data_IF_668580789081
#
_entry.id   IF_668580789081
#
_cell.length_a   1.000
_cell.length_b   1.000
_cell.length_c   1.000
_cell.angle_alpha   90.00
_cell.angle_beta   90.00
_cell.angle_gamma   90.00
#
_symmetry.space_group_name_H-M   'P 1'
#
loop_
_entity.id
_entity.type
_entity.pdbx_description
1 polymer ?
#
# COMPACT_ATOMS: atom_id res chain seq x y z
N UNK A 1 -29.57 -41.89 -16.64
CA UNK A 1 -30.73 -40.97 -16.10
C UNK A 1 -30.04 -39.57 -15.07
N UNK A 2 -30.23 -40.48 -13.55
CA UNK A 2 -29.50 -39.75 -12.87
C UNK A 2 -28.47 -38.74 -12.87
N UNK A 3 -27.48 -39.59 -12.89
CA UNK A 3 -26.41 -39.02 -13.27
C UNK A 3 -26.39 -37.36 -14.12
N UNK A 4 -26.97 -37.76 -15.29
CA UNK A 4 -27.16 -36.46 -16.53
C UNK A 4 -28.35 -35.15 -16.34
N UNK A 5 -29.04 -35.81 -14.83
CA UNK A 5 -30.29 -34.78 -14.07
C UNK A 5 -29.27 -34.60 -12.95
N UNK A 6 -28.22 -34.96 -12.32
CA UNK A 6 -27.35 -34.72 -11.17
C UNK A 6 -26.10 -33.09 -11.57
N UNK A 7 -25.93 -33.59 -13.15
CA UNK A 7 -24.92 -32.78 -14.15
C UNK A 7 -25.69 -31.24 -14.43
N UNK A 8 -27.40 -31.86 -14.81
CA UNK A 8 -28.00 -29.93 -15.16
C UNK A 8 -28.40 -29.84 -13.70
N UNK A 9 -28.41 -30.03 -13.10
CA UNK A 9 -28.93 -29.48 -11.11
C UNK A 9 -27.46 -29.03 -10.86
N UNK A 10 -26.58 -29.26 -11.15
CA UNK A 10 -24.80 -28.37 -11.08
C UNK A 10 -25.42 -26.88 -11.59
N UNK A 11 -25.70 -27.16 -13.18
CA UNK A 11 -25.28 -26.29 -14.47
C UNK A 11 -25.80 -24.83 -13.59
N UNK A 12 -27.32 -25.69 -13.07
CA UNK A 12 -28.49 -24.18 -12.71
C UNK A 12 -27.77 -24.06 -11.39
N UNK A 13 -26.96 -24.76 -10.35
CA UNK A 13 -26.54 -24.18 -9.61
C UNK A 13 -25.67 -23.02 -9.80
N UNK A 14 -24.82 -22.88 -10.67
CA UNK A 14 -23.72 -22.48 -11.03
C UNK A 14 -24.20 -21.31 -11.93
N UNK A 15 -24.91 -21.36 -12.58
CA UNK A 15 -25.78 -20.06 -13.14
C UNK A 15 -26.45 -19.17 -12.33
N UNK A 16 -27.15 -19.38 -11.34
CA UNK A 16 -27.54 -18.87 -10.03
C UNK A 16 -26.65 -17.97 -9.39
N UNK A 17 -25.71 -19.18 -8.86
CA UNK A 17 -24.86 -18.35 -7.87
C UNK A 17 -24.08 -17.44 -8.81
N UNK A 18 -23.49 -17.83 -9.87
CA UNK A 18 -23.09 -16.78 -10.77
C UNK A 18 -23.74 -15.57 -11.25
N UNK A 19 -25.01 -15.58 -10.85
CA UNK A 19 -25.95 -14.40 -10.98
C UNK A 19 -25.97 -13.75 -10.00
N UNK A 20 -26.05 -14.57 -8.53
CA UNK A 20 -26.32 -13.48 -7.23
C UNK A 20 -24.83 -13.12 -6.99
N UNK A 21 -23.56 -13.68 -7.64
CA UNK A 21 -22.01 -12.70 -7.54
C UNK A 21 -22.55 -11.70 -8.55
N UNK A 22 -22.74 -11.21 -9.26
CA UNK A 22 -23.34 -10.15 -10.43
C UNK A 22 -22.65 -8.61 -10.00
N UNK A 23 -23.54 -8.12 -8.62
CA UNK A 23 -23.23 -7.04 -7.80
C UNK A 23 -21.63 -7.19 -7.80
N UNK A 24 -20.77 -7.95 -6.88
CA UNK A 24 -19.73 -8.16 -7.13
C UNK A 24 -18.81 -7.91 -7.81
N UNK A 25 -19.02 -8.55 -8.94
CA UNK A 25 -18.43 -8.80 -10.40
C UNK A 25 -18.40 -7.11 -10.82
N UNK A 26 -19.24 -5.98 -10.91
CA UNK A 26 -19.57 -5.12 -11.67
C UNK A 26 -18.92 -4.21 -10.75
N UNK A 27 -18.96 -4.29 -9.30
CA UNK A 27 -18.67 -3.42 -8.24
C UNK A 27 -17.13 -3.39 -8.16
N UNK A 28 -16.81 -4.49 -7.87
CA UNK A 28 -15.26 -5.03 -7.86
C UNK A 28 -14.23 -4.64 -8.82
N UNK A 29 -14.55 -4.89 -10.14
CA UNK A 29 -14.43 -4.89 -11.11
C UNK A 29 -14.17 -3.20 -11.56
N UNK A 30 -15.17 -2.45 -11.37
CA UNK A 30 -14.98 -0.78 -11.06
C UNK A 30 -13.96 -0.36 -10.08
N UNK A 31 -13.81 -1.13 -8.95
CA UNK A 31 -12.56 -0.04 -7.76
C UNK A 31 -11.73 -0.30 -8.35
N UNK A 32 -11.24 -1.64 -9.59
CA UNK A 32 -9.86 -1.64 -9.96
C UNK A 32 -10.04 -0.97 -11.28
N UNK A 33 -10.94 -1.00 -12.56
CA UNK A 33 -10.52 -0.44 -13.60
C UNK A 33 -11.13 1.40 -13.11
N UNK A 34 -11.50 2.04 -12.46
CA UNK A 34 -11.70 3.03 -12.03
C UNK A 34 -10.65 3.76 -11.36
N UNK A 35 -9.18 2.91 -11.17
CA UNK A 35 -7.65 3.00 -10.75
C UNK A 35 -7.29 3.63 -11.86
N UNK A 36 -7.15 2.59 -13.26
CA UNK A 36 -6.96 3.16 -14.26
C UNK A 36 -7.17 4.13 -15.16
N UNK A 37 -8.65 4.55 -14.55
CA UNK A 37 -9.32 5.75 -15.43
C UNK A 37 -8.53 6.69 -15.01
N UNK A 38 -8.83 7.01 -13.54
CA UNK A 38 -8.21 8.21 -13.02
C UNK A 38 -6.94 8.36 -13.23
N UNK A 39 -6.17 7.31 -13.57
CA UNK A 39 -4.36 7.64 -13.40
C UNK A 39 -3.89 8.10 -14.99
N UNK A 40 -5.14 7.79 -15.79
CA UNK A 40 -4.48 7.92 -17.12
C UNK A 40 -5.35 8.49 -18.01
N UNK A 41 -6.78 8.73 -17.90
CA UNK A 41 -7.78 9.34 -18.74
C UNK A 41 -8.39 10.98 -18.11
N UNK A 42 -8.12 11.03 -16.49
CA UNK A 42 -9.00 11.93 -15.90
C UNK A 42 -8.14 12.92 -15.60
N UNK A 43 -6.88 12.10 -14.53
CA UNK A 43 -5.35 13.08 -14.02
C UNK A 43 -4.32 11.95 -14.58
N UNK A 44 -3.23 12.68 -15.24
CA UNK A 44 -2.12 12.10 -15.42
C UNK A 44 -0.93 11.75 -14.18
N UNK A 45 -1.19 11.00 -13.45
CA UNK A 45 -0.51 10.46 -12.33
C UNK A 45 0.90 9.61 -12.09
N UNK A 46 0.57 9.40 -13.94
CA UNK A 46 1.98 8.52 -13.74
C UNK A 46 3.64 9.32 -14.38
N UNK A 47 2.98 10.45 -14.36
CA UNK A 47 4.66 11.35 -14.37
C UNK A 47 5.41 11.53 -13.14
N UNK A 48 6.70 11.30 -13.26
CA UNK A 48 7.51 11.65 -12.26
C UNK A 48 7.66 13.25 -12.10
N UNK A 49 7.87 13.47 -10.62
CA UNK A 49 7.70 15.04 -10.34
C UNK A 49 6.41 15.80 -10.27
N UNK A 50 5.55 15.40 -10.76
CA UNK A 50 4.45 15.79 -10.57
C UNK A 50 3.63 15.91 -9.40
N UNK A 51 2.76 16.58 -8.86
CA UNK A 51 1.67 16.22 -7.94
C UNK A 51 0.90 15.38 -7.77
N UNK A 52 0.89 14.56 -7.26
CA UNK A 52 0.08 13.33 -6.96
C UNK A 52 0.50 12.29 -7.64
N UNK A 53 2.12 12.13 -8.54
CA UNK A 53 3.10 10.80 -8.70
C UNK A 53 2.23 9.79 -7.88
N UNK A 54 1.89 8.77 -8.66
CA UNK A 54 1.77 7.62 -7.69
C UNK A 54 2.96 6.79 -6.99
N UNK A 55 4.22 7.19 -7.31
CA UNK A 55 5.36 6.53 -7.00
C UNK A 55 5.48 7.09 -5.38
N UNK A 56 5.06 7.74 -5.23
CA UNK A 56 5.15 9.18 -3.50
C UNK A 56 4.06 8.16 -2.54
N UNK A 57 2.91 7.78 -3.56
CA UNK A 57 2.06 7.23 -2.52
C UNK A 57 2.42 5.63 -2.45
N UNK A 58 3.36 5.29 -3.47
CA UNK A 58 3.86 3.98 -3.36
C UNK A 58 4.76 3.71 -1.71
N UNK A 59 5.85 4.91 -1.69
CA UNK A 59 6.05 5.34 -0.60
C UNK A 59 5.61 5.24 0.54
N UNK A 60 4.72 5.95 1.14
CA UNK A 60 3.45 5.59 1.82
C UNK A 60 3.36 4.52 2.87
N UNK A 61 3.25 3.19 1.58
CA UNK A 61 3.02 1.73 2.42
C UNK A 61 4.35 0.91 2.77
N UNK A 62 5.69 1.62 2.56
CA UNK A 62 7.02 1.17 2.96
C UNK A 62 7.06 0.59 4.76
N UNK A 63 6.91 2.04 5.12
CA UNK A 63 7.57 1.75 7.17
C UNK A 63 6.64 0.76 7.70
N UNK A 64 5.41 0.20 7.54
CA UNK A 64 4.01 -0.89 8.29
C UNK A 64 4.13 -1.38 7.27
N UNK A 65 4.24 -1.94 5.79
CA UNK A 65 3.90 -3.31 5.12
C UNK A 65 4.12 -4.80 5.87
N UNK A 66 4.07 -5.19 5.28
CA UNK A 66 3.31 -6.74 6.07
C UNK A 66 4.11 -7.96 5.15
N UNK A 67 5.28 -8.49 5.15
CA UNK A 67 6.09 -9.45 3.98
C UNK A 67 6.52 -9.03 3.02
N UNK A 68 6.35 -7.85 2.62
CA UNK A 68 6.21 -7.15 0.84
C UNK A 68 7.66 -6.13 1.53
N UNK A 69 7.95 -5.67 2.40
CA UNK A 69 8.68 -4.66 2.62
C UNK A 69 9.92 -4.31 2.24
N UNK A 70 10.72 -5.36 1.74
CA UNK A 70 11.91 -5.64 1.10
C UNK A 70 11.38 -4.82 -0.61
N UNK A 71 10.46 -5.85 -1.08
CA UNK A 71 10.09 -5.10 -2.54
C UNK A 71 10.27 -3.83 -2.63
N UNK A 72 9.28 -2.99 -1.50
CA UNK A 72 8.83 -1.62 -1.82
C UNK A 72 10.04 -1.15 -1.19
N UNK A 73 10.59 -1.16 -0.43
CA UNK A 73 12.19 -0.78 -0.40
C UNK A 73 12.81 -0.60 -1.68
N UNK A 74 13.25 -2.01 -2.60
CA UNK A 74 14.02 -1.61 -3.66
C UNK A 74 13.25 -0.65 -4.67
N UNK A 75 11.82 -1.22 -4.91
CA UNK A 75 11.36 0.14 -6.13
C UNK A 75 11.42 1.30 -4.86
N UNK A 76 11.03 1.67 -4.13
CA UNK A 76 11.42 3.32 -4.03
C UNK A 76 12.70 3.83 -3.84
N UNK A 77 13.74 2.87 -3.82
CA UNK A 77 15.15 3.27 -4.21
C UNK A 77 15.32 3.18 -5.22
N UNK A 78 15.02 2.68 -6.25
CA UNK A 78 15.39 2.65 -7.59
C UNK A 78 14.19 3.20 -8.69
N UNK A 79 13.48 4.82 -8.70
CA UNK A 79 12.87 5.62 -8.90
C UNK A 79 12.56 4.88 -10.95
N UNK A 80 13.48 4.43 -11.60
CA UNK A 80 13.01 4.09 -13.10
C UNK A 80 12.30 2.75 -12.65
N UNK A 81 12.76 1.84 -11.74
CA UNK A 81 12.26 0.42 -11.72
C UNK A 81 10.62 0.76 -10.85
N UNK A 82 10.75 1.43 -10.38
CA UNK A 82 9.46 2.13 -9.52
C UNK A 82 8.11 2.75 -10.63
N UNK A 83 8.98 3.33 -11.53
CA UNK A 83 8.08 3.94 -12.88
C UNK A 83 7.50 2.79 -13.83
N UNK A 84 7.90 1.71 -13.89
CA UNK A 84 7.73 0.92 -15.21
C UNK A 84 6.86 -0.04 -13.98
N UNK A 85 6.93 -0.37 -12.49
CA UNK A 85 5.98 -1.10 -11.85
C UNK A 85 4.82 -0.11 -11.48
N UNK A 86 4.55 0.80 -12.02
CA UNK A 86 3.60 1.48 -11.67
C UNK A 86 2.62 1.72 -12.95
N UNK A 87 3.43 1.95 -14.32
CA UNK A 87 2.70 1.76 -14.94
C UNK A 87 2.21 -0.07 -15.51
N UNK A 88 3.03 -0.65 -15.32
CA UNK A 88 2.91 -2.22 -15.65
C UNK A 88 1.69 -2.67 -14.45
N UNK A 89 1.52 -1.87 -13.35
CA UNK A 89 0.08 -2.63 -12.43
C UNK A 89 -0.89 -1.68 -12.78
N UNK A 90 -1.16 -0.10 -13.38
CA UNK A 90 -2.09 0.21 -13.88
C UNK A 90 -2.83 -0.53 -14.90
N UNK A 91 -1.89 -0.81 -15.91
CA UNK A 91 -2.44 -1.37 -16.63
C UNK A 91 -2.54 -2.83 -16.70
N UNK A 92 -2.49 -3.47 -15.83
CA UNK A 92 -2.96 -4.78 -14.93
C UNK A 92 -4.61 -4.18 -14.35
N UNK A 93 -4.48 -3.34 -13.29
CA UNK A 93 -5.87 -2.98 -12.67
C UNK A 93 -6.87 -2.70 -14.09
N UNK A 94 -6.44 -1.98 -14.78
CA UNK A 94 -7.27 -1.51 -15.60
C UNK A 94 -7.71 -2.94 -16.90
N UNK A 95 -6.67 -3.93 -17.10
CA UNK A 95 -7.53 -5.14 -17.85
C UNK A 95 -8.21 -6.07 -16.92
N UNK A 96 -7.76 -6.23 -15.42
CA UNK A 96 -8.10 -7.44 -14.97
C UNK A 96 -9.81 -6.39 -14.03
N UNK A 97 -10.08 -5.52 -14.01
CA UNK A 97 -11.16 -4.00 -13.27
C UNK A 97 -11.97 -4.74 -14.95
N UNK A 98 -12.00 -4.15 -15.88
CA UNK A 98 -12.44 -3.85 -17.27
C UNK A 98 -13.09 -5.34 -17.52
N UNK A 99 -12.26 -6.71 -17.78
CA UNK A 99 -12.63 -8.04 -17.75
C UNK A 99 -12.86 -8.49 -16.85
N UNK A 100 -13.19 -8.37 -15.55
CA UNK A 100 -13.83 -8.60 -14.21
C UNK A 100 -15.23 -7.98 -14.64
N UNK A 101 -15.50 -6.97 -15.05
CA UNK A 101 -17.17 -6.58 -15.68
C UNK A 101 -17.39 -7.49 -16.60
N UNK A 102 -16.78 -7.14 -17.52
CA UNK A 102 -17.57 -8.05 -18.58
C UNK A 102 -17.84 -9.23 -18.30
N UNK A 103 -17.13 -9.84 -17.48
CA UNK A 103 -16.99 -11.78 -17.04
C UNK A 103 -16.52 -12.17 -18.34
N UNK A 104 -15.27 -11.74 -18.73
CA UNK A 104 -14.32 -12.30 -19.48
C UNK A 104 -13.57 -13.06 -18.60
N UNK A 105 -12.91 -14.43 -19.15
CA UNK A 105 -11.83 -15.06 -18.64
C UNK A 105 -12.22 -14.69 -16.98
N UNK A 106 -13.76 -14.96 -16.21
CA UNK A 106 -13.93 -14.83 -15.16
C UNK A 106 -13.24 -15.42 -13.49
N UNK A 107 -12.74 -16.49 -14.29
CA UNK A 107 -12.07 -17.19 -13.10
C UNK A 107 -10.33 -16.94 -13.07
N UNK A 108 -9.75 -16.04 -14.35
CA UNK A 108 -8.26 -15.52 -14.21
C UNK A 108 -7.94 -14.60 -13.98
N UNK A 109 -9.63 -13.71 -14.58
CA UNK A 109 -9.73 -12.34 -13.29
C UNK A 109 -10.18 -12.33 -11.82
N UNK A 110 -10.52 -13.34 -11.71
CA UNK A 110 -10.75 -13.35 -10.13
C UNK A 110 -9.51 -13.59 -9.57
N UNK A 111 -8.81 -14.45 -10.14
CA UNK A 111 -7.25 -14.49 -9.22
C UNK A 111 -6.34 -13.25 -9.80
N UNK A 112 -6.50 -12.58 -10.54
CA UNK A 112 -6.25 -11.29 -10.75
C UNK A 112 -6.79 -10.32 -9.48
N UNK A 113 -8.32 -10.02 -9.25
CA UNK A 113 -8.74 -9.07 -8.14
C UNK A 113 -8.11 -9.93 -7.15
N UNK A 114 -8.05 -11.13 -6.73
CA UNK A 114 -7.24 -11.82 -5.09
C UNK A 114 -5.76 -10.87 -5.80
N UNK A 115 -5.45 -11.27 -6.19
CA UNK A 115 -3.66 -10.82 -6.55
C UNK A 115 -3.35 -9.48 -5.96
N UNK A 116 -4.55 -8.94 -6.33
CA UNK A 116 -4.28 -7.15 -6.38
C UNK A 116 -4.51 -6.87 -5.25
N UNK A 117 -6.00 -7.36 -4.51
CA UNK A 117 -6.10 -7.20 -3.27
C UNK A 117 -5.30 -7.44 -2.29
N UNK A 118 -4.96 -8.84 -2.38
CA UNK A 118 -3.33 -9.45 -1.48
C UNK A 118 -2.33 -8.26 -1.31
N UNK A 119 -2.15 -7.56 -2.53
CA UNK A 119 -0.98 -6.61 -2.51
C UNK A 119 -1.05 -5.74 -2.10
N UNK A 120 -2.42 -4.90 -2.66
CA UNK A 120 -2.97 -3.47 -1.44
C UNK A 120 -2.84 -3.87 0.48
N UNK A 121 -3.93 -5.06 0.67
CA UNK A 121 -3.71 -5.34 1.90
C UNK A 121 -2.11 -5.73 2.92
N UNK A 122 -1.18 -6.29 1.78
CA UNK A 122 0.20 -6.25 2.49
C UNK A 122 0.83 -5.03 2.80
N UNK A 123 0.57 -4.08 1.58
CA UNK A 123 1.53 -3.13 1.36
C UNK A 123 1.08 -1.87 2.06
N UNK A 124 -0.40 -1.34 2.08
CA UNK A 124 -1.17 -0.24 2.89
C UNK A 124 -2.05 -0.71 3.75
N UNK A 125 -2.46 -2.00 4.15
CA UNK A 125 -3.55 -2.49 4.89
C UNK A 125 -3.63 -1.89 6.12
N UNK A 126 -2.58 -1.05 6.47
CA UNK A 126 -2.30 -0.38 7.85
C UNK A 126 -2.64 1.08 7.19
N UNK A 127 -2.90 1.48 6.75
CA UNK A 127 -3.17 2.94 6.26
C UNK A 127 -4.66 2.85 6.44
N UNK A 128 -5.53 4.34 7.21
CA UNK A 128 -6.32 4.47 7.31
C UNK A 128 -6.71 5.94 8.55
N UNK A 129 -6.39 6.67 8.10
CA UNK A 129 -6.39 7.61 8.74
C UNK A 129 -8.12 7.57 9.98
N UNK A 130 -9.37 7.76 9.45
CA UNK A 130 -10.58 7.60 9.69
C UNK A 130 -10.94 6.37 9.87
N UNK A 131 -11.21 6.06 7.98
CA UNK A 131 -11.80 4.53 8.27
C UNK A 131 -10.60 3.31 7.69
N UNK A 132 -10.48 2.47 8.04
CA UNK A 132 -9.33 1.14 8.06
C UNK A 132 -9.63 0.98 6.35
N UNK A 133 -9.99 1.83 5.49
CA UNK A 133 -10.14 1.96 3.85
C UNK A 133 -9.27 0.66 3.35
N UNK A 134 -7.89 1.23 3.27
CA UNK A 134 -7.08 0.12 2.36
C UNK A 134 -7.06 -1.35 3.19
N UNK A 135 -7.56 -1.57 3.85
CA UNK A 135 -7.75 -3.26 4.68
C UNK A 135 -8.55 -3.29 4.51
N UNK A 136 -9.92 -2.58 4.22
CA UNK A 136 -11.07 -3.05 3.60
C UNK A 136 -11.58 -3.47 2.41
N UNK A 137 -10.56 -2.44 1.58
CA UNK A 137 -10.81 -2.97 0.62
C UNK A 137 -9.83 -4.13 -0.01
N UNK A 138 -8.42 -4.16 0.86
CA UNK A 138 -7.74 -5.50 0.74
C UNK A 138 -8.70 -6.98 1.10
N UNK A 139 -9.58 -6.95 2.08
CA UNK A 139 -10.52 -8.11 2.36
C UNK A 139 -11.54 -8.61 1.70
N UNK A 140 -12.29 -7.62 1.37
CA UNK A 140 -13.19 -7.37 0.84
C UNK A 140 -12.68 -7.52 -0.83
N UNK A 141 -11.90 -7.47 -1.18
CA UNK A 141 -11.50 -8.00 -2.43
C UNK A 141 -11.15 -9.37 -2.93
N UNK A 142 -9.91 -9.25 -1.59
CA UNK A 142 -9.91 -11.13 -1.68
C UNK A 142 -11.08 -11.99 -1.22
N UNK A 143 -12.24 -11.50 -0.88
CA UNK A 143 -13.15 -11.99 -0.70
C UNK A 143 -13.90 -12.43 -2.10
N UNK A 144 -14.01 -11.13 -2.21
CA UNK A 144 -14.65 -11.36 -3.69
C UNK A 144 -14.54 -12.00 -4.91
N UNK A 145 -12.71 -11.93 -4.84
CA UNK A 145 -11.90 -12.60 -5.91
C UNK A 145 -12.14 -14.22 -5.83
N UNK A 146 -11.91 -14.81 -4.47
CA UNK A 146 -12.26 -15.89 -4.50
C UNK A 146 -13.56 -16.37 -4.56
N UNK A 147 -14.60 -15.91 -3.84
CA UNK A 147 -15.72 -16.39 -4.51
C UNK A 147 -16.21 -15.99 -5.81
N UNK A 148 -15.87 -15.03 -6.52
CA UNK A 148 -16.01 -15.19 -8.65
C UNK A 148 -15.42 -16.27 -8.83
N UNK A 149 -14.43 -16.55 -8.67
CA UNK A 149 -13.77 -17.71 -8.88
C UNK A 149 -14.27 -19.28 -8.23
N UNK A 150 -15.01 -19.46 -7.51
CA UNK A 150 -15.72 -20.75 -7.28
C UNK A 150 -17.46 -20.29 -7.98
N UNK A 151 -17.88 -19.58 -7.75
CA UNK A 151 -19.19 -19.02 -8.43
C UNK A 151 -19.03 -19.14 -10.30
N UNK A 152 -18.39 -18.63 -10.92
CA UNK A 152 -18.12 -17.90 -12.27
C UNK A 152 -18.73 -16.96 -12.23
N UNK A 153 -18.51 -16.47 -13.69
CA UNK A 153 -19.60 -15.07 -13.93
C UNK A 153 -20.94 -15.04 -14.41
N UNK A 154 -21.92 -16.37 -14.02
CA UNK A 154 -23.34 -16.66 -14.74
C UNK A 154 -23.82 -16.35 -15.70
N UNK A 155 -24.86 -16.01 -15.91
CA UNK A 155 -25.36 -15.98 -17.66
C UNK A 155 -24.97 -14.75 -18.34
N UNK A 156 -25.29 -13.85 -17.26
CA UNK A 156 -24.70 -12.26 -18.11
C UNK A 156 -22.85 -12.36 -17.84
N UNK A 157 -22.39 -13.05 -18.06
CA UNK A 157 -20.83 -12.96 -18.58
C UNK A 157 -20.95 -13.29 -19.87
N UNK A 158 -19.70 -12.31 -20.58
CA UNK A 158 -19.05 -12.15 -21.94
C UNK A 158 -18.35 -14.12 -22.02
N UNK A 159 -18.24 -14.31 -21.41
CA UNK A 159 -18.20 -16.11 -21.15
C UNK A 159 -18.95 -16.77 -21.47
N UNK A 160 -20.41 -16.64 -20.94
CA UNK A 160 -21.38 -17.78 -21.01
C UNK A 160 -22.01 -17.26 -22.36
N UNK A 161 -21.47 -15.94 -23.11
CA UNK A 161 -22.20 -15.59 -23.94
C UNK A 161 -21.55 -15.73 -25.59
N UNK A 162 -19.48 -16.00 -25.25
CA UNK A 162 -19.39 -16.20 -26.47
C UNK A 162 -19.02 -17.73 -25.98
N UNK A 163 -19.44 -18.68 -25.11
CA UNK A 163 -19.28 -20.08 -25.19
C UNK A 163 -19.72 -20.83 -26.78
N UNK A 164 -21.18 -20.66 -26.85
CA UNK A 164 -21.69 -21.40 -27.74
C UNK A 164 -21.16 -21.01 -29.56
N UNK A 165 -20.34 -19.70 -29.53
CA UNK A 165 -20.02 -19.34 -30.48
C UNK A 165 -18.65 -19.15 -30.80
N UNK A 166 -17.85 -19.70 -30.01
CA UNK A 166 -16.53 -19.85 -30.07
C UNK A 166 -16.38 -21.39 -29.51
N UNK A 167 -16.54 -22.56 -29.70
CA UNK A 167 -16.66 -24.08 -29.11
C UNK A 167 -14.80 -24.54 -29.28
N UNK A 168 -14.17 -23.99 -30.56
CA UNK A 168 -12.49 -23.98 -30.08
C UNK A 168 -11.81 -23.26 -28.97
N UNK A 169 -12.36 -22.49 -27.95
CA UNK A 169 -12.07 -21.95 -27.23
C UNK A 169 -12.19 -21.94 -25.71
N UNK A 170 -13.97 -22.73 -25.89
CA UNK A 170 -14.52 -22.82 -24.39
C UNK A 170 -15.15 -24.35 -24.61
N UNK A 171 -14.27 -24.98 -25.63
CA UNK A 171 -14.92 -26.54 -25.53
C UNK A 171 -13.81 -27.62 -24.74
N UNK A 172 -12.97 -27.19 -24.15
CA UNK A 172 -12.04 -28.01 -23.67
C UNK A 172 -11.69 -27.74 -22.17
N UNK A 173 -11.55 -29.27 -21.34
CA UNK A 173 -12.27 -29.09 -20.00
C UNK A 173 -11.06 -28.37 -18.90
N UNK A 174 -9.93 -28.15 -19.82
CA UNK A 174 -9.30 -26.96 -18.74
C UNK A 174 -9.56 -25.52 -19.09
N UNK A 175 -10.34 -25.13 -20.09
CA UNK A 175 -10.62 -23.47 -20.26
C UNK A 175 -11.73 -22.92 -18.80
N UNK A 176 -12.35 -24.43 -18.39
CA UNK A 176 -13.07 -24.19 -16.90
C UNK A 176 -12.56 -23.48 -16.03
N UNK A 177 -11.21 -23.44 -15.76
CA UNK A 177 -10.16 -23.16 -15.38
C UNK A 177 -10.20 -21.70 -14.81
N UNK A 178 -10.18 -21.21 -15.93
CA UNK A 178 -9.85 -19.82 -16.54
C UNK A 178 -11.54 -18.98 -16.92
N UNK A 179 -12.14 -19.06 -17.39
CA UNK A 179 -13.72 -18.99 -17.86
C UNK A 179 -14.73 -19.50 -16.72
N UNK A 180 -15.58 -18.84 -17.07
CA UNK A 180 -17.06 -19.29 -16.12
C UNK A 180 -17.64 -20.75 -16.39
N UNK A 181 -16.88 -21.48 -16.77
CA UNK A 181 -17.19 -22.96 -16.93
C UNK A 181 -17.48 -23.72 -15.54
N UNK A 182 -18.18 -24.69 -15.85
CA UNK A 182 -18.43 -26.05 -14.85
C UNK A 182 -16.71 -26.91 -13.82
N UNK A 183 -16.41 -25.88 -12.85
CA UNK A 183 -15.24 -26.60 -12.59
C UNK A 183 -15.16 -27.65 -12.69
N UNK A 184 -14.15 -28.69 -13.23
CA UNK A 184 -14.10 -30.06 -12.99
C UNK A 184 -13.77 -31.01 -11.61
N UNK A 185 -14.58 -30.54 -10.68
CA UNK A 185 -14.20 -30.67 -8.96
C UNK A 185 -15.10 -31.51 -9.33
N UNK A 186 -15.63 -33.13 -7.89
CA UNK A 186 -16.34 -33.25 -7.76
C UNK A 186 -17.01 -32.08 -6.52
N UNK A 187 -18.07 -32.94 -6.44
CA UNK A 187 -19.10 -31.87 -5.64
C UNK A 187 -18.89 -31.53 -3.86
N UNK A 188 -17.83 -32.81 -3.46
CA UNK A 188 -17.50 -32.90 -2.51
C UNK A 188 -16.03 -32.11 -1.91
N UNK A 189 -15.37 -32.13 -3.17
CA UNK A 189 -13.86 -30.93 -3.35
C UNK A 189 -14.48 -29.38 -3.36
N UNK A 190 -15.23 -29.41 -4.24
CA UNK A 190 -16.22 -28.05 -4.39
C UNK A 190 -16.61 -27.59 -3.10
N UNK A 191 -17.71 -28.50 -1.88
CA UNK A 191 -17.71 -28.22 -0.84
C UNK A 191 -16.71 -27.40 0.35
N UNK A 192 -15.62 -28.61 0.16
CA UNK A 192 -14.52 -28.37 0.91
C UNK A 192 -13.51 -27.43 0.87
N UNK A 193 -13.24 -27.27 -0.80
CA UNK A 193 -12.59 -25.81 -0.92
C UNK A 193 -13.26 -24.37 -0.51
N UNK A 194 -14.75 -24.79 -1.06
CA UNK A 194 -14.94 -23.57 -0.77
C UNK A 194 -14.87 -22.85 1.09
N UNK A 195 -15.23 -24.14 1.54
CA UNK A 195 -15.16 -23.87 3.26
C UNK A 195 -13.88 -23.57 3.85
N UNK A 196 -12.62 -24.58 3.05
CA UNK A 196 -11.28 -23.81 3.44
C UNK A 196 -11.10 -22.62 3.20
N UNK A 197 -11.21 -22.01 1.26
CA UNK A 197 -10.91 -20.33 1.52
C UNK A 197 -12.11 -19.91 2.22
N UNK A 198 -12.99 -19.87 2.80
CA UNK A 198 -13.37 -19.06 3.48
C UNK A 198 -13.02 -18.62 4.72
N UNK A 199 -12.81 -20.15 5.46
CA UNK A 199 -11.64 -19.78 6.64
C UNK A 199 -10.85 -19.51 6.77
N UNK A 200 -9.61 -19.16 5.83
CA UNK A 200 -8.30 -19.11 5.16
C UNK A 200 -8.53 -17.19 5.26
N UNK A 201 -9.60 -16.88 4.45
CA UNK A 201 -9.88 -15.24 3.79
C UNK A 201 -10.21 -14.75 5.18
N UNK A 202 -11.15 -15.67 6.19
CA UNK A 202 -11.46 -14.97 7.68
C UNK A 202 -9.90 -15.36 8.36
N UNK A 203 -9.38 -16.18 8.60
CA UNK A 203 -8.28 -16.18 9.46
C UNK A 203 -7.34 -15.06 8.60
N UNK A 204 -7.18 -14.58 7.46
CA UNK A 204 -6.45 -13.35 6.99
C UNK A 204 -6.56 -12.02 7.51
N UNK A 205 -8.42 -11.60 7.15
CA UNK A 205 -8.84 -10.60 7.99
C UNK A 205 -8.37 -10.82 9.18
N UNK A 206 -8.51 -11.44 10.30
CA UNK A 206 -8.18 -11.40 11.51
C UNK A 206 -6.75 -11.29 11.92
N UNK A 207 -6.16 -11.62 11.18
CA UNK A 207 -4.34 -11.38 11.23
C UNK A 207 -4.07 -10.45 10.84
N UNK A 208 -4.66 -9.91 10.01
CA UNK A 208 -4.05 -8.54 9.40
C UNK A 208 -4.91 -7.51 9.95
N UNK A 209 -6.05 -7.72 10.71
CA UNK A 209 -6.36 -6.58 11.42
C UNK A 209 -5.60 -6.08 12.74
N UNK A 210 -4.97 -7.87 13.31
CA UNK A 210 -4.53 -8.02 14.25
C UNK A 210 -3.27 -6.91 14.49
N UNK A 211 -2.40 -7.54 13.56
CA UNK A 211 -1.31 -6.75 13.14
C UNK A 211 -1.16 -5.06 12.40
N UNK A 212 -1.73 -4.90 11.97
CA UNK A 212 -2.13 -3.54 11.47
C UNK A 212 -2.35 -2.25 12.52
N UNK A 213 -3.69 -3.04 12.93
CA UNK A 213 -4.23 -2.10 13.59
C UNK A 213 -4.52 -2.90 15.65
N UNK A 214 -3.97 -3.88 16.10
CA UNK A 214 -4.22 -4.27 16.94
C UNK A 214 -5.94 -4.56 17.53
N UNK A 215 -6.54 -4.71 16.13
CA UNK A 215 -7.71 -5.05 15.95
C UNK A 215 -9.04 -6.00 16.67
N UNK A 216 -8.39 -7.11 17.27
CA UNK A 216 -8.51 -8.44 17.75
C UNK A 216 -8.41 -8.80 19.41
N UNK A 217 -7.65 -8.43 19.39
CA UNK A 217 -6.86 -8.12 21.28
C UNK A 217 -6.26 -7.37 21.03
N UNK A 218 -5.86 -7.02 22.64
CA UNK A 218 -5.21 -6.20 23.02
C UNK A 218 -5.49 -4.50 22.86
N UNK A 219 -4.38 -3.63 22.96
CA UNK A 219 -4.41 -2.26 22.43
C UNK A 219 -4.50 -1.73 21.45
N UNK A 220 -6.37 -1.16 20.83
CA UNK A 220 -5.84 -0.58 19.83
C UNK A 220 -4.93 0.62 19.83
N UNK A 221 -4.54 0.40 17.91
CA UNK A 221 -3.70 1.77 17.59
C UNK A 221 -4.00 2.12 16.04
N UNK A 222 -3.49 3.38 15.85
CA UNK A 222 -3.70 3.59 14.45
C UNK A 222 -2.32 4.32 14.03
N UNK A 223 -1.37 4.49 13.22
CA UNK A 223 -0.10 4.32 13.00
C UNK A 223 -0.39 5.32 11.73
N UNK A 224 -1.62 5.56 11.66
CA UNK A 224 -1.80 6.13 10.48
C UNK A 224 -2.45 8.11 11.11
N UNK A 225 -2.03 7.63 12.23
CA UNK A 225 -2.91 9.09 12.77
C UNK A 225 -1.89 10.45 13.25
N UNK A 226 -0.95 9.78 13.96
CA UNK A 226 0.17 10.83 14.44
C UNK A 226 1.49 10.32 14.07
N UNK A 227 2.10 11.46 13.26
CA UNK A 227 3.62 11.40 12.68
C UNK A 227 4.75 10.74 13.90
N UNK A 228 5.24 9.66 13.44
CA UNK A 228 6.56 9.80 14.27
C UNK A 228 7.67 9.75 13.13
N UNK A 229 8.74 10.29 13.53
CA UNK A 229 9.79 10.11 13.14
C UNK A 229 11.19 9.51 13.61
N UNK A 230 11.81 8.53 13.27
CA UNK A 230 12.67 7.92 13.42
C UNK A 230 13.76 8.64 13.30
N UNK A 231 14.98 8.71 14.19
CA UNK A 231 16.62 9.64 13.86
C UNK A 231 17.67 8.35 13.92
N UNK A 232 17.99 8.31 13.25
CA UNK A 232 19.18 7.33 12.97
C UNK A 232 20.40 7.87 12.69
N UNK A 233 21.98 7.20 12.93
CA UNK A 233 23.08 7.85 12.23
C UNK A 233 23.53 9.45 12.65
N UNK A 234 23.28 9.75 13.69
CA UNK A 234 23.26 11.00 14.36
C UNK A 234 23.99 10.83 14.58
N UNK A 235 25.42 11.97 14.36
CA UNK A 235 26.26 11.84 14.59
C UNK A 235 27.46 13.71 14.04
N UNK A 236 28.12 14.17 14.79
CA UNK A 236 29.05 15.16 14.94
C UNK A 236 30.29 15.17 14.06
N UNK A 237 30.77 15.09 13.30
CA UNK A 237 31.59 15.21 12.81
C UNK A 237 32.44 16.71 11.39
N UNK A 238 33.43 16.67 11.22
CA UNK A 238 33.98 17.75 10.35
C UNK A 238 33.17 19.16 11.15
N UNK A 239 32.86 19.45 12.19
CA UNK A 239 32.41 20.78 12.39
C UNK A 239 30.69 20.58 11.82
N UNK A 240 30.21 19.37 11.23
CA UNK A 240 28.79 19.25 11.05
C UNK A 240 28.05 17.95 11.78
N UNK A 241 26.50 18.49 11.88
CA UNK A 241 26.01 17.48 12.62
C UNK A 241 25.28 16.85 11.76
N UNK A 242 25.67 15.66 11.18
CA UNK A 242 24.70 14.47 10.77
C UNK A 242 23.68 14.21 10.80
N UNK A 243 22.19 13.50 10.68
CA UNK A 243 21.39 12.67 11.01
C UNK A 243 20.46 12.05 10.06
N UNK A 244 19.78 10.92 9.92
CA UNK A 244 19.20 10.46 9.14
C UNK A 244 17.73 10.42 9.62
N UNK A 245 16.90 11.08 9.11
CA UNK A 245 15.28 11.17 9.45
C UNK A 245 14.61 9.42 8.61
N UNK A 246 13.37 9.51 9.14
CA UNK A 246 12.58 8.71 8.50
C UNK A 246 11.38 8.66 9.74
N UNK A 247 10.88 8.82 8.32
CA UNK A 247 9.15 9.20 8.58
C UNK A 247 8.36 7.48 8.97
N UNK A 248 7.34 6.89 9.61
CA UNK A 248 7.57 5.81 10.17
C UNK A 248 5.77 5.93 10.38
N UNK A 249 5.76 6.88 10.79
CA UNK A 249 4.03 6.87 10.55
C UNK A 249 3.32 8.23 10.80
N UNK A 250 2.08 8.24 10.54
CA UNK A 250 0.91 9.17 10.37
C UNK A 250 0.51 9.20 9.20
N UNK A 251 -0.41 10.81 8.66
CA UNK A 251 -1.53 10.66 8.14
C UNK A 251 -0.45 10.59 6.49
N UNK A 252 -0.94 10.28 5.49
CA UNK A 252 -0.45 10.24 4.57
C UNK A 252 -0.77 11.40 3.78
N UNK A 253 -2.04 12.28 3.42
CA UNK A 253 -2.11 13.33 2.65
C UNK A 253 -1.15 14.81 2.89
N UNK A 254 -0.88 14.55 4.35
CA UNK A 254 0.49 15.66 4.80
C UNK A 254 1.79 15.17 5.28
N UNK A 255 2.55 15.86 5.43
CA UNK A 255 4.05 15.76 5.91
C UNK A 255 3.44 16.43 7.46
N UNK A 256 5.23 15.36 7.93
CA UNK A 256 4.86 15.98 9.39
C UNK A 256 6.16 17.41 9.10
N UNK A 257 5.74 18.68 10.17
CA UNK A 257 5.91 19.97 9.70
C UNK A 257 7.01 19.96 10.88
N UNK A 258 8.06 20.02 10.76
CA UNK A 258 9.23 20.08 11.43
C UNK A 258 9.33 21.55 12.05
N UNK A 259 9.52 22.45 13.07
CA UNK A 259 9.25 23.28 13.65
C UNK A 259 10.30 23.62 14.31
N UNK A 260 11.29 23.06 15.09
CA UNK A 260 12.60 22.78 15.83
C UNK A 260 13.00 21.83 15.65
N UNK A 261 14.65 21.88 15.42
CA UNK A 261 15.64 21.07 15.71
C UNK A 261 16.62 21.84 16.83
N UNK A 262 16.47 20.92 18.10
CA UNK A 262 17.24 21.55 19.17
C UNK A 262 18.50 20.44 19.46
N UNK A 263 19.47 20.83 19.75
CA UNK A 263 20.80 20.07 20.27
C UNK A 263 20.83 20.50 21.50
N UNK A 264 20.92 18.95 22.57
CA UNK A 264 21.52 19.75 23.95
C UNK A 264 22.77 19.11 24.55
N UNK A 265 23.55 19.71 25.64
CA UNK A 265 24.42 19.01 25.83
C UNK A 265 24.15 17.75 26.74
N UNK A 266 25.16 17.07 27.36
CA UNK A 266 25.17 16.42 28.63
C UNK A 266 24.29 16.57 30.06
N UNK A 267 24.29 17.95 30.21
CA UNK A 267 23.23 18.89 31.02
C UNK A 267 22.42 19.24 31.12
N UNK A 268 21.51 18.87 29.00
CA UNK A 268 20.25 19.60 28.83
C UNK A 268 20.09 20.78 28.95
N UNK A 269 21.37 21.32 28.36
CA UNK A 269 21.41 22.82 28.14
C UNK A 269 21.28 23.19 26.57
N UNK A 270 20.43 23.77 26.13
CA UNK A 270 20.40 24.08 24.77
C UNK A 270 21.64 24.60 24.19
N UNK A 271 22.32 23.77 23.45
CA UNK A 271 23.80 24.35 22.42
C UNK A 271 23.07 24.67 21.03
N UNK A 272 21.76 24.14 20.37
CA UNK A 272 21.81 24.54 19.44
C UNK A 272 20.36 24.90 19.20
N UNK A 273 19.62 25.40 18.68
CA UNK A 273 18.23 25.90 18.44
C UNK A 273 17.56 26.35 16.95
N UNK A 274 17.44 26.00 15.82
CA UNK A 274 16.94 26.40 14.65
C UNK A 274 15.38 25.78 14.74
N UNK A 275 14.68 27.19 14.61
CA UNK A 275 12.89 27.62 14.34
C UNK A 275 12.94 27.23 13.49
N UNK A 276 11.54 26.89 13.19
CA UNK A 276 10.48 26.94 11.92
C UNK A 276 10.68 27.74 10.79
N UNK A 277 11.36 28.95 10.89
CA UNK A 277 11.66 29.76 10.12
C UNK A 277 12.67 29.37 9.35
N UNK A 278 14.05 28.64 10.26
CA UNK A 278 15.29 28.69 9.86
C UNK A 278 15.13 27.28 9.09
N UNK A 279 14.78 26.00 9.96
CA UNK A 279 14.17 24.87 8.87
C UNK A 279 13.70 25.47 7.48
N UNK A 280 12.39 26.22 6.97
CA UNK A 280 11.76 26.94 6.10
C UNK A 280 13.15 27.18 5.08
N UNK A 281 14.10 27.45 5.44
CA UNK A 281 15.07 28.00 4.18
C UNK A 281 16.41 26.95 4.25
N UNK A 282 16.16 25.78 5.01
CA UNK A 282 17.09 24.82 4.84
C UNK A 282 17.42 24.00 3.43
N UNK A 283 18.87 24.09 3.50
CA UNK A 283 19.53 24.24 2.03
C UNK A 283 19.59 22.66 1.45
N UNK A 284 18.75 22.99 0.16
CA UNK A 284 18.09 21.40 -0.48
C UNK A 284 19.76 20.38 -0.20
N UNK A 285 21.16 21.23 -0.78
CA UNK A 285 22.67 20.88 -0.92
C UNK A 285 22.81 19.67 -0.13
N UNK A 286 21.76 20.63 1.32
CA UNK A 286 22.21 19.11 2.85
C UNK A 286 21.24 18.81 3.17
N UNK A 287 20.08 18.30 1.93
CA UNK A 287 19.23 17.16 1.85
C UNK A 287 19.70 16.16 1.13
N UNK A 288 20.21 15.19 1.99
CA UNK A 288 20.38 13.62 0.57
C UNK A 288 19.12 12.74 0.81
N UNK A 289 18.29 12.85 -0.01
CA UNK A 289 17.16 11.64 0.38
C UNK A 289 17.58 10.69 -0.47
N UNK A 290 16.73 9.89 -0.15
CA UNK A 290 17.29 8.24 -0.60
C UNK A 290 16.25 8.01 -1.13
N UNK A 291 14.74 8.23 -0.79
CA UNK A 291 14.03 7.50 -1.34
C UNK A 291 13.03 8.71 -1.98
N UNK A 292 12.55 8.15 -3.00
CA UNK A 292 10.95 9.01 -3.65
C UNK A 292 10.32 10.09 -3.01
N UNK A 293 9.78 10.02 -2.24
CA UNK A 293 9.53 11.05 -1.28
C UNK A 293 10.12 11.97 -0.52
N UNK A 294 10.36 12.87 -0.85
CA UNK A 294 11.36 13.77 -0.49
C UNK A 294 11.14 14.95 0.70
N UNK A 295 11.84 14.73 1.46
CA UNK A 295 12.25 15.84 2.73
C UNK A 295 12.69 16.83 2.00
N UNK A 296 12.31 18.31 2.27
CA UNK A 296 12.44 19.20 1.29
C UNK A 296 11.64 20.37 2.26
N UNK A 297 12.58 21.70 2.06
CA UNK A 297 12.06 22.75 3.00
C UNK A 297 10.96 23.27 2.30
N UNK A 298 9.50 23.76 3.31
CA UNK A 298 8.35 24.14 3.31
C UNK A 298 8.61 25.48 3.28
N UNK A 299 7.13 26.46 3.28
CA UNK A 299 7.07 27.55 3.57
C UNK A 299 6.95 28.30 5.14
N UNK A 300 7.31 27.20 6.14
CA UNK A 300 7.06 27.49 7.71
C UNK A 300 7.59 26.71 8.47
N UNK A 301 8.62 25.41 7.56
CA UNK A 301 8.81 23.99 8.55
C UNK A 301 9.59 23.33 7.83
N UNK A 302 10.61 22.41 8.23
CA UNK A 302 11.07 21.35 7.34
C UNK A 302 9.98 19.93 6.90
N UNK A 303 9.67 19.83 5.62
CA UNK A 303 8.47 18.96 5.49
C UNK A 303 9.46 17.49 5.23
N UNK A 304 8.58 16.88 6.27
CA UNK A 304 9.06 15.16 6.16
C UNK A 304 7.82 14.61 5.63
N UNK A 305 7.58 14.11 4.42
CA UNK A 305 6.37 13.31 3.81
C UNK A 305 6.40 11.92 4.45
N UNK A 306 5.66 11.43 4.40
CA UNK A 306 4.86 9.86 4.92
C UNK A 306 6.18 9.21 4.32
N UNK A 307 7.05 8.24 4.92
CA UNK A 307 8.04 6.79 4.07
C UNK A 307 9.28 7.84 3.88
N UNK A 308 9.07 9.13 3.97
CA UNK A 308 10.73 9.65 3.80
C UNK A 308 11.76 9.08 3.99
N UNK A 309 12.67 9.35 3.75
CA UNK A 309 14.26 8.76 4.41
C UNK A 309 14.83 9.95 3.75
N UNK A 310 15.39 11.08 4.30
CA UNK A 310 16.78 11.33 4.08
C UNK A 310 17.88 11.76 5.22
N UNK A 311 19.26 12.02 4.69
CA UNK A 311 20.23 12.60 5.79
C UNK A 311 20.35 13.92 5.48
N UNK A 312 19.82 14.48 6.89
CA UNK A 312 20.11 15.98 7.17
C UNK A 312 21.67 15.93 7.39
N UNK A 313 22.19 17.05 6.45
CA UNK A 313 23.67 18.00 7.45
C UNK A 313 23.68 19.59 7.66
N UNK A 314 23.90 19.08 8.75
CA UNK A 314 23.17 20.66 9.56
C UNK A 314 24.93 21.42 9.82
N UNK A 315 25.37 23.02 8.70
CA UNK A 315 26.28 23.44 9.30
C UNK A 315 26.15 24.34 10.27
N UNK A 316 26.74 24.57 11.43
CA UNK A 316 26.44 25.76 11.78
C UNK A 316 27.74 26.11 12.52
N UNK A 317 28.51 27.68 13.05
CA UNK A 317 29.54 27.44 13.58
C UNK A 317 29.73 27.42 14.69
N UNK A 318 28.09 27.63 15.50
CA UNK A 318 28.31 26.23 17.29
C UNK A 318 28.81 25.32 16.96
N UNK A 319 28.45 24.56 15.87
CA UNK A 319 29.03 22.90 15.98
C UNK A 319 30.31 22.59 16.09
N UNK A 320 31.18 23.85 15.62
CA UNK A 320 32.87 23.71 15.10
C UNK A 320 33.10 23.85 16.52
N UNK A 321 32.45 24.90 17.56
CA UNK A 321 32.92 25.01 19.11
C UNK A 321 32.69 24.61 19.96
N UNK A 322 31.70 23.39 20.01
CA UNK A 322 31.12 21.93 20.84
C UNK A 322 32.32 21.11 21.37
N UNK A 323 32.36 21.10 22.52
CA UNK A 323 33.66 20.50 23.02
C UNK A 323 33.45 18.77 22.32
N UNK A 324 33.93 17.89 22.63
CA UNK A 324 34.25 16.39 22.63
C UNK A 324 33.05 16.03 24.11
N UNK A 325 32.11 15.30 23.46
CA UNK A 325 31.20 14.90 24.50
C UNK A 325 29.70 13.95 23.80
N UNK A 326 29.11 14.07 24.98
CA UNK A 326 27.64 13.15 24.24
C UNK A 326 26.72 14.53 23.93
N UNK A 327 25.60 14.33 23.08
CA UNK A 327 24.91 15.25 23.06
C UNK A 327 23.53 14.82 22.68
N UNK A 328 22.63 15.51 22.71
CA UNK A 328 21.22 15.16 22.19
C UNK A 328 20.30 16.02 20.83
N UNK A 329 19.96 15.14 20.14
CA UNK A 329 18.65 16.21 19.01
C UNK A 329 17.60 15.73 19.33
N UNK A 330 17.04 16.74 19.71
CA UNK A 330 16.04 16.39 19.68
C UNK A 330 14.49 17.43 18.01
N UNK A 331 14.04 16.74 17.81
CA UNK A 331 13.46 17.60 16.86
C UNK A 331 11.84 18.06 16.87
N UNK A 332 11.58 18.77 16.56
CA UNK A 332 9.70 19.23 17.05
C UNK A 332 8.65 19.92 15.84
N UNK A 333 7.96 18.38 16.14
CA UNK A 333 6.72 18.86 15.00
C UNK A 333 6.00 20.08 15.60
N UNK A 334 5.20 20.25 14.61
CA UNK A 334 3.75 21.74 14.76
C UNK A 334 2.72 21.41 15.71
N UNK A 335 2.43 19.65 15.96
CA UNK A 335 1.59 19.39 16.70
C UNK A 335 2.06 19.29 18.30
N UNK A 336 3.57 19.52 18.38
CA UNK A 336 4.09 19.73 19.80
C UNK A 336 4.95 18.47 20.42
N UNK A 337 4.86 16.93 19.38
CA UNK A 337 5.18 15.63 19.52
C UNK A 337 6.86 16.16 19.38
N UNK A 338 7.41 15.58 20.15
CA UNK A 338 9.37 15.46 19.63
C UNK A 338 9.66 13.76 19.57
N UNK A 339 10.65 14.33 18.75
CA UNK A 339 11.69 12.95 18.93
C UNK A 339 12.85 13.42 18.92
N UNK A 340 13.88 12.45 19.86
CA UNK A 340 15.42 12.17 20.35
C UNK A 340 16.00 11.42 19.74
N UNK A 341 17.44 12.05 19.89
CA UNK A 341 18.43 10.48 19.24
C UNK A 341 19.50 11.31 20.22
N UNK A 342 20.50 9.95 20.93
CA UNK A 342 21.59 10.78 21.32
C UNK A 342 22.79 10.44 20.33
N UNK A 343 23.47 11.03 20.24
CA UNK A 343 24.81 11.17 19.54
C UNK A 343 26.18 11.67 20.59
N UNK A 344 27.37 11.35 19.86
CA UNK A 344 28.56 11.58 20.08
C UNK A 344 29.66 12.45 19.43
N UNK A 345 29.95 13.75 19.66
CA UNK A 345 31.19 14.59 18.71
C UNK A 345 32.56 13.72 19.30
N UNK A 346 33.01 13.07 18.03
CA UNK A 346 34.43 12.30 18.42
C UNK A 346 35.49 13.22 18.64
#
# INVERSE_FOLDING_TARGET
>A
MAYQESKQNMLRAYSIAGLFTLSLRLVVGWTYFSAFWRRVVLENKLIPDTVGYIGEKFNHFLPNAFGIKPIIEYLVNNPDHLWWAMVIFTIIEGIVGLFFILGFFTRLMSVGVLSLATGILLGSGWLGTTCVDEWQIGILGVAAGFTLFMTGGGPYSLDSYLRPKMPWLYGHRWTNWITSGFLPLSESSLKKTSVCGAVLIVFLSLLTNQVFHGGVWGTLHNKSVKPKIEISDASIDNDKLYLTVYRVEGVDVYGSFLIGLTLKDEQGNIVLNKDGEQLSHFSQKDIHNKYVAKVQPGKHSLVIPLGSKAELTLSDPVIATLPKGSYQVLLTDISGITWQQDLTKL
#
